data_IF_639377214768
#
_entry.id   IF_639377214768
#
_cell.length_a   1.000
_cell.length_b   1.000
_cell.length_c   1.000
_cell.angle_alpha   90.00
_cell.angle_beta   90.00
_cell.angle_gamma   90.00
#
_symmetry.space_group_name_H-M   'P 1'
#
loop_
_entity.id
_entity.type
_entity.pdbx_description
1 polymer ?
#
# COMPACT_ATOMS: atom_id res chain seq x y z
N UNK A 1 -16.67 25.66 -5.06
CA UNK A 1 -16.62 24.44 -5.67
C UNK A 1 -16.10 24.17 -6.95
N UNK A 2 -15.02 23.44 -6.60
CA UNK A 2 -13.94 22.75 -7.40
C UNK A 2 -14.92 21.88 -8.50
N UNK A 3 -13.88 22.45 -9.90
CA UNK A 3 -14.88 21.91 -11.11
C UNK A 3 -13.90 20.12 -10.99
N UNK A 4 -15.08 19.29 -11.43
CA UNK A 4 -14.30 17.67 -11.57
C UNK A 4 -13.60 18.02 -13.03
N UNK A 5 -12.45 17.84 -13.16
CA UNK A 5 -11.68 17.67 -14.38
C UNK A 5 -11.53 15.90 -14.28
N UNK A 6 -12.12 15.20 -14.86
CA UNK A 6 -12.04 13.87 -14.93
C UNK A 6 -10.85 13.81 -15.64
N UNK A 7 -9.91 12.95 -15.39
CA UNK A 7 -8.67 12.56 -16.15
C UNK A 7 -6.82 12.88 -15.41
N UNK A 8 -6.95 13.32 -14.28
CA UNK A 8 -5.80 13.19 -13.69
C UNK A 8 -5.70 13.61 -12.15
N UNK A 9 -6.18 12.84 -10.94
CA UNK A 9 -5.73 12.68 -9.94
C UNK A 9 -4.45 12.44 -9.63
N UNK A 10 -3.36 12.43 -10.43
CA UNK A 10 -1.42 12.22 -9.63
C UNK A 10 -1.37 13.11 -8.11
N UNK A 11 -3.05 13.50 -7.90
CA UNK A 11 -2.37 13.99 -6.68
C UNK A 11 -2.24 13.04 -5.10
N UNK A 12 -1.50 13.27 -4.66
CA UNK A 12 -1.48 12.16 -3.40
C UNK A 12 -1.99 13.12 -2.23
N UNK A 13 -3.82 12.89 -1.61
CA UNK A 13 -4.58 13.67 -0.89
C UNK A 13 -3.76 13.28 0.61
N UNK A 14 -3.87 14.31 1.30
CA UNK A 14 -3.43 14.31 2.70
C UNK A 14 -4.67 13.27 3.23
N UNK A 15 -3.96 11.75 3.56
CA UNK A 15 -4.49 11.21 4.17
C UNK A 15 -4.80 9.40 3.02
N UNK A 16 -4.41 9.79 1.65
CA UNK A 16 -4.76 8.91 0.84
C UNK A 16 -3.99 7.97 0.84
N UNK A 17 -2.60 7.86 1.61
CA UNK A 17 -1.65 6.85 1.56
C UNK A 17 -2.19 6.19 2.96
N UNK A 18 -2.88 6.39 3.88
CA UNK A 18 -3.52 5.37 5.09
C UNK A 18 -4.89 4.79 4.66
N UNK A 19 -5.19 5.90 3.60
CA UNK A 19 -6.61 5.15 3.00
C UNK A 19 -6.34 3.78 1.97
N UNK A 20 -5.28 4.03 1.73
CA UNK A 20 -4.72 2.80 0.34
C UNK A 20 -4.53 1.79 1.15
N UNK A 21 -3.52 1.70 2.17
CA UNK A 21 -3.47 0.97 3.31
C UNK A 21 -4.32 0.37 4.14
N UNK A 22 -5.61 1.43 4.39
CA UNK A 22 -6.89 0.46 4.78
C UNK A 22 -7.59 -0.48 3.86
N UNK A 23 -7.33 -0.24 2.68
CA UNK A 23 -8.35 -0.90 1.70
C UNK A 23 -7.57 -2.01 0.69
N UNK A 24 -6.33 -1.79 0.96
CA UNK A 24 -5.45 -3.34 1.11
C UNK A 24 -6.12 -4.24 1.92
N UNK A 25 -5.87 -3.74 3.05
CA UNK A 25 -6.08 -4.66 4.26
C UNK A 25 -7.18 -5.11 4.41
N UNK A 26 -8.19 -4.70 4.03
CA UNK A 26 -9.69 -5.06 4.17
C UNK A 26 -9.90 -6.01 2.82
N UNK A 27 -9.51 -5.79 1.63
CA UNK A 27 -9.14 -6.52 0.51
C UNK A 27 -8.45 -7.98 0.85
N UNK A 28 -7.32 -8.05 1.50
CA UNK A 28 -6.75 -9.07 2.00
C UNK A 28 -7.40 -10.05 3.15
N UNK A 29 -7.86 -9.12 3.77
CA UNK A 29 -8.68 -9.82 5.00
C UNK A 29 -9.99 -10.28 4.00
N UNK A 30 -10.73 -10.04 3.05
CA UNK A 30 -11.74 -10.77 2.84
C UNK A 30 -11.37 -12.01 1.95
N UNK A 31 -10.02 -12.38 1.33
CA UNK A 31 -9.60 -13.03 0.44
C UNK A 31 -9.64 -12.94 -0.62
N UNK A 32 -9.78 -11.52 -1.13
CA UNK A 32 -9.04 -10.77 -2.61
C UNK A 32 -7.89 -11.12 -2.29
N UNK A 33 -6.99 -11.93 -3.68
CA UNK A 33 -5.29 -12.10 -4.02
C UNK A 33 -4.82 -11.20 -4.90
N UNK A 34 -6.10 -9.59 -5.10
CA UNK A 34 -5.37 -8.81 -5.55
C UNK A 34 -5.71 -7.46 -5.35
N UNK A 35 -5.47 -7.45 -3.37
CA UNK A 35 -5.19 -6.13 -2.86
C UNK A 35 -4.34 -4.89 -4.27
N UNK A 36 -5.19 -3.84 -4.37
CA UNK A 36 -4.64 -2.89 -5.58
C UNK A 36 -4.75 -3.65 -6.99
N UNK A 37 -5.29 -4.42 -7.10
CA UNK A 37 -5.21 -4.88 -8.55
C UNK A 37 -3.55 -5.13 -9.14
N UNK A 38 -2.55 -5.36 -8.61
CA UNK A 38 -1.17 -5.60 -8.74
C UNK A 38 -0.48 -6.20 -7.87
N UNK A 39 0.02 -5.23 -7.30
CA UNK A 39 1.22 -5.90 -6.08
C UNK A 39 0.90 -5.42 -4.57
N UNK A 40 -0.43 -5.39 -3.79
CA UNK A 40 -0.52 -5.08 -2.58
C UNK A 40 0.04 -3.48 -2.41
N UNK A 41 0.00 -2.96 -0.89
CA UNK A 41 0.32 -2.29 -0.69
C UNK A 41 1.92 -1.58 -1.11
N UNK A 42 2.08 -0.59 -2.15
CA UNK A 42 3.56 -0.49 -2.62
C UNK A 42 4.26 0.70 -1.98
N UNK A 43 3.00 1.52 -0.67
CA UNK A 43 4.10 1.90 0.41
C UNK A 43 4.49 1.12 1.23
N UNK A 44 4.57 0.00 1.01
CA UNK A 44 5.93 -0.97 2.13
C UNK A 44 7.04 -1.14 1.74
N UNK A 45 7.54 -0.56 -0.10
CA UNK A 45 8.31 -0.38 -0.66
C UNK A 45 9.31 0.82 -0.30
N UNK A 46 8.22 1.83 0.68
CA UNK A 46 8.80 3.14 0.73
C UNK A 46 9.94 3.35 2.20
N UNK A 47 11.09 3.86 1.35
CA UNK A 47 12.46 4.08 2.57
C UNK A 47 12.19 5.10 3.37
N UNK A 48 11.03 5.58 3.50
CA UNK A 48 10.87 7.10 4.24
C UNK A 48 9.67 6.97 5.25
N UNK A 49 9.84 5.78 6.27
CA UNK A 49 8.90 5.54 7.03
C UNK A 49 9.38 5.85 8.01
N UNK A 50 10.27 6.75 8.96
CA UNK A 50 10.54 7.24 10.03
C UNK A 50 10.80 6.16 11.23
N UNK A 51 11.46 4.72 10.75
CA UNK A 51 11.91 3.94 11.35
C UNK A 51 13.00 3.43 10.81
N UNK A 52 13.83 2.54 11.35
CA UNK A 52 14.85 1.91 11.40
C UNK A 52 14.61 1.19 10.53
N UNK A 53 16.05 1.07 9.44
CA UNK A 53 15.87 0.15 7.97
C UNK A 53 15.35 -1.27 8.57
N UNK A 54 16.09 -1.67 9.74
CA UNK A 54 15.98 -3.51 10.01
C UNK A 54 14.90 -3.10 10.33
N UNK A 55 14.16 -2.76 10.93
CA UNK A 55 12.21 -2.85 11.32
C UNK A 55 11.64 -2.64 10.18
N UNK A 56 11.91 -1.56 9.01
CA UNK A 56 11.28 -1.92 8.10
C UNK A 56 11.61 -3.47 7.05
N UNK A 57 12.88 -4.05 7.31
CA UNK A 57 13.01 -4.94 6.80
C UNK A 57 12.01 -6.29 7.07
N UNK A 58 11.91 -6.19 8.80
CA UNK A 58 11.72 -7.12 9.62
C UNK A 58 9.73 -7.11 9.12
N UNK A 59 9.55 -6.38 8.97
CA UNK A 59 7.90 -5.75 8.34
C UNK A 59 7.78 -6.72 7.03
N UNK A 60 8.48 -5.91 5.73
CA UNK A 60 8.29 -6.71 5.21
C UNK A 60 8.25 -8.04 4.60
N UNK A 61 9.38 -8.55 5.67
CA UNK A 61 9.47 -10.36 5.49
C UNK A 61 8.04 -10.65 6.04
N UNK A 62 7.82 -10.36 7.07
CA UNK A 62 6.75 -10.70 8.01
C UNK A 62 5.25 -10.76 6.51
N UNK A 63 5.17 -9.35 6.41
CA UNK A 63 4.09 -9.14 5.19
C UNK A 63 4.25 -9.92 4.32
N UNK A 64 5.75 -10.58 3.27
CA UNK A 64 5.86 -11.22 2.80
C UNK A 64 5.16 -12.84 2.74
N UNK A 65 5.73 -13.20 4.17
CA UNK A 65 5.26 -14.58 4.90
C UNK A 65 4.00 -15.02 5.00
N UNK A 66 3.13 -13.69 5.13
CA UNK A 66 1.37 -13.98 5.21
C UNK A 66 0.96 -13.47 3.62
N UNK A 67 1.72 -13.66 3.20
CA UNK A 67 0.81 -13.51 1.43
C UNK A 67 -0.03 -12.03 1.24
N UNK A 68 0.39 -11.18 2.46
CA UNK A 68 -0.10 -9.70 1.82
C UNK A 68 0.34 -8.94 0.77
N UNK A 69 1.88 -9.23 0.84
CA UNK A 69 2.92 -9.11 -0.08
C UNK A 69 3.65 -9.51 -0.90
N UNK A 70 3.82 -9.37 -2.07
CA UNK A 70 4.16 -10.14 -3.36
C UNK A 70 5.84 -9.36 -3.43
N UNK A 71 6.28 -10.73 -3.46
CA UNK A 71 7.77 -10.45 -3.67
C UNK A 71 8.26 -9.28 -4.81
N UNK A 72 9.17 -8.58 -4.78
CA UNK A 72 9.55 -7.63 -6.15
C UNK A 72 10.65 -9.01 -6.38
N UNK A 73 10.81 -9.25 -7.93
CA UNK A 73 11.26 -10.05 -8.52
C UNK A 73 12.38 -8.78 -9.14
#
# INVERSE_FOLDING_TARGET
MDKDVRGQHWHFSHGGTLWGLMCDFRDYILGDDDPNHNNGYGGLYSPHWGYPEEDMELIRTYAIAIGYLKPRV
#
